data_IF_591349782054
#
_entry.id   IF_591349782054
#
_cell.length_a   1.000
_cell.length_b   1.000
_cell.length_c   1.000
_cell.angle_alpha   90.00
_cell.angle_beta   90.00
_cell.angle_gamma   90.00
#
_symmetry.space_group_name_H-M   'P 1'
#
loop_
_entity.id
_entity.type
_entity.pdbx_description
1 polymer ?
#
# COMPACT_ATOMS: atom_id res chain seq x y z
N UNK A 1 6.68 -14.32 28.93
CA UNK A 1 7.34 -13.02 29.15
C UNK A 1 7.28 -12.25 27.94
N UNK A 2 8.72 -12.79 27.21
CA UNK A 2 9.04 -13.21 25.77
C UNK A 2 7.80 -13.15 24.79
N UNK A 3 6.81 -14.21 25.29
CA UNK A 3 5.83 -14.50 24.63
C UNK A 3 4.65 -13.21 24.66
N UNK A 4 4.63 -12.60 25.44
CA UNK A 4 3.86 -11.28 25.45
C UNK A 4 4.16 -10.66 24.73
N UNK A 5 5.40 -9.46 24.40
CA UNK A 5 5.99 -9.00 23.49
C UNK A 5 5.86 -9.12 21.99
N UNK A 6 6.21 -10.85 21.83
CA UNK A 6 5.69 -11.24 20.65
C UNK A 6 4.26 -11.16 20.04
N UNK A 7 3.56 -11.20 21.15
CA UNK A 7 2.27 -11.33 21.14
C UNK A 7 1.61 -9.95 20.45
N UNK A 8 2.21 -8.72 21.20
CA UNK A 8 2.05 -7.36 20.89
C UNK A 8 2.24 -6.88 19.70
N UNK A 9 3.70 -7.72 19.14
CA UNK A 9 3.97 -7.26 17.73
C UNK A 9 3.11 -7.78 16.48
N UNK A 10 3.05 -8.94 17.17
CA UNK A 10 2.06 -9.77 15.99
C UNK A 10 0.57 -9.16 15.88
N UNK A 11 0.60 -8.88 16.92
CA UNK A 11 -1.23 -7.79 16.78
C UNK A 11 -1.28 -6.94 16.67
N UNK A 12 0.00 -6.10 16.48
CA UNK A 12 0.27 -4.19 16.19
C UNK A 12 -0.72 -4.14 15.19
N UNK A 13 -1.33 -3.09 15.15
CA UNK A 13 -2.38 -2.30 14.16
C UNK A 13 -1.45 -2.46 13.25
N UNK A 14 -2.14 -2.43 11.66
CA UNK A 14 -1.74 -1.58 10.43
C UNK A 14 -1.82 0.13 10.73
N UNK A 15 -1.20 1.24 10.41
CA UNK A 15 -1.50 2.00 10.02
C UNK A 15 -1.60 2.47 8.23
N UNK A 16 -2.55 2.79 8.03
CA UNK A 16 -2.72 3.27 6.23
C UNK A 16 -2.74 4.63 6.38
N UNK A 17 -1.15 5.09 5.60
CA UNK A 17 -0.99 6.71 5.64
C UNK A 17 -0.71 7.11 4.23
N UNK A 18 -0.42 8.19 3.87
CA UNK A 18 -0.21 8.71 2.55
C UNK A 18 1.23 8.34 2.43
N UNK A 19 1.94 8.27 1.43
CA UNK A 19 3.24 7.41 0.97
C UNK A 19 3.53 9.33 0.64
N UNK A 20 4.86 9.04 0.90
CA UNK A 20 5.99 10.42 0.77
C UNK A 20 7.23 10.00 -0.69
N UNK A 21 7.85 11.16 -0.61
CA UNK A 21 8.70 10.54 -2.03
C UNK A 21 9.93 10.21 -1.21
N UNK A 22 9.55 10.39 0.00
CA UNK A 22 11.18 9.81 1.26
C UNK A 22 11.07 8.19 1.35
N UNK A 23 9.95 7.46 0.93
CA UNK A 23 9.25 6.27 1.17
C UNK A 23 9.88 5.38 -0.13
N UNK A 24 9.69 6.29 -1.37
CA UNK A 24 10.32 5.38 -2.54
C UNK A 24 11.29 4.73 -2.70
N UNK A 25 11.99 4.95 -1.64
CA UNK A 25 13.66 3.95 -2.09
C UNK A 25 13.32 2.60 -1.25
N UNK A 26 12.44 2.09 -0.54
CA UNK A 26 11.82 1.15 0.46
C UNK A 26 10.68 0.66 -0.37
N UNK A 27 9.89 1.23 -1.03
CA UNK A 27 9.16 0.69 -2.20
C UNK A 27 9.60 0.21 -2.90
N UNK A 28 10.36 0.76 -3.56
CA UNK A 28 11.63 0.29 -4.86
C UNK A 28 12.08 -1.33 -4.50
N UNK A 29 12.86 -1.42 -3.03
CA UNK A 29 12.94 -2.75 -2.63
C UNK A 29 12.48 -3.84 -2.13
N UNK A 30 11.30 -3.27 -1.70
CA UNK A 30 9.79 -4.08 -1.57
C UNK A 30 9.48 -4.75 -3.43
N UNK A 31 9.11 -3.88 -4.11
CA UNK A 31 8.85 -4.18 -5.25
C UNK A 31 9.42 -5.25 -6.31
N UNK A 32 10.82 -4.67 -6.37
CA UNK A 32 11.95 -5.71 -6.84
C UNK A 32 12.21 -7.00 -6.28
N UNK A 33 11.55 -7.01 -5.43
CA UNK A 33 11.49 -7.95 -4.65
C UNK A 33 10.45 -9.15 -4.96
N UNK A 34 9.37 -8.11 -5.19
CA UNK A 34 8.25 -9.24 -4.99
C UNK A 34 8.07 -9.82 -6.63
N UNK A 35 8.68 -8.94 -7.68
CA UNK A 35 7.58 -9.28 -9.04
C UNK A 35 8.81 -9.47 -9.66
N UNK A 36 8.76 -9.96 -10.69
CA UNK A 36 9.85 -10.83 -11.91
C UNK A 36 10.10 -9.30 -12.99
N UNK A 37 9.27 -8.38 -12.67
CA UNK A 37 8.97 -7.22 -13.91
C UNK A 37 8.81 -5.95 -13.05
N UNK A 38 9.37 -5.54 -12.07
CA UNK A 38 8.75 -4.45 -11.32
C UNK A 38 8.72 -2.87 -11.59
N UNK A 39 7.98 -2.18 -11.18
CA UNK A 39 7.97 -1.04 -11.74
C UNK A 39 9.52 -0.01 -10.80
N UNK A 40 9.59 0.55 -12.36
CA UNK A 40 10.96 1.60 -11.91
C UNK A 40 10.52 2.77 -10.61
N UNK A 41 11.58 3.17 -10.13
CA UNK A 41 11.43 4.51 -8.99
C UNK A 41 10.92 5.58 -9.97
N UNK A 42 11.17 6.14 -11.29
CA UNK A 42 10.21 6.60 -11.99
C UNK A 42 8.76 6.73 -11.99
N UNK A 43 8.70 5.51 -12.27
CA UNK A 43 6.92 5.14 -12.05
C UNK A 43 6.25 5.05 -10.71
N UNK A 44 6.90 5.21 -10.02
CA UNK A 44 6.85 5.48 -8.05
C UNK A 44 6.11 7.09 -8.00
N UNK A 45 7.77 7.59 -8.46
CA UNK A 45 7.50 9.17 -8.38
C UNK A 45 6.66 9.86 -9.17
N UNK A 46 6.31 9.09 -10.42
CA UNK A 46 5.14 10.00 -11.43
C UNK A 46 3.89 9.98 -10.42
N UNK A 47 3.97 8.51 -10.31
CA UNK A 47 2.38 8.60 -9.69
C UNK A 47 2.04 9.33 -8.21
N UNK A 48 2.91 9.79 -7.72
CA UNK A 48 2.82 10.73 -6.35
C UNK A 48 2.70 11.89 -7.47
N UNK A 49 3.73 12.51 -7.89
CA UNK A 49 3.32 13.82 -8.91
C UNK A 49 2.39 14.08 -9.15
N UNK A 50 1.77 13.02 -10.06
CA UNK A 50 -0.14 13.47 -10.80
C UNK A 50 -0.90 13.06 -9.96
N UNK A 51 -0.85 12.74 -8.36
CA UNK A 51 -1.81 12.49 -7.85
C UNK A 51 -2.86 12.09 -7.04
N UNK A 52 -2.10 11.06 -7.87
CA UNK A 52 -2.87 9.18 -7.58
C UNK A 52 -3.01 9.10 -5.89
N UNK A 53 -3.70 8.17 -5.50
CA UNK A 53 -3.90 7.46 -4.61
C UNK A 53 -2.82 6.83 -3.83
N UNK A 54 -1.65 7.18 -3.56
CA UNK A 54 -0.58 6.35 -2.59
C UNK A 54 -0.27 6.40 -1.52
N UNK A 55 -0.62 4.95 -0.66
CA UNK A 55 -0.30 4.81 0.47
C UNK A 55 0.56 3.69 0.93
N UNK A 56 0.60 3.60 2.06
CA UNK A 56 2.07 2.90 2.97
C UNK A 56 0.93 2.14 3.87
N UNK A 57 1.27 0.64 3.98
CA UNK A 57 0.76 0.25 5.42
C UNK A 57 2.09 -0.28 6.30
N UNK A 58 1.74 0.57 6.99
CA UNK A 58 3.13 0.88 8.55
C UNK A 58 2.71 -0.08 9.61
N UNK A 59 3.51 -1.15 10.19
CA UNK A 59 3.25 -2.01 11.50
C UNK A 59 4.33 -1.86 12.64
N UNK A 60 4.02 -0.90 13.63
CA UNK A 60 4.79 -0.14 14.18
C UNK A 60 6.07 0.61 14.10
N UNK A 61 6.02 1.19 12.64
CA UNK A 61 7.00 1.85 11.90
C UNK A 61 7.66 1.18 11.16
N UNK A 62 7.36 -0.14 10.60
CA UNK A 62 8.06 -1.06 10.12
C UNK A 62 6.77 -0.71 8.65
N UNK A 63 7.80 -0.73 7.71
CA UNK A 63 6.52 -0.44 6.43
C UNK A 63 6.39 -2.28 5.35
N UNK A 64 5.13 -2.74 6.10
CA UNK A 64 4.78 -3.73 5.41
C UNK A 64 4.25 -3.58 3.69
N UNK A 65 3.92 -2.53 3.67
CA UNK A 65 3.64 -2.79 2.26
C UNK A 65 2.74 -1.49 1.35
N UNK A 66 2.35 -1.57 0.81
CA UNK A 66 1.65 0.03 0.07
C UNK A 66 0.74 -0.64 -1.00
N UNK A 67 -0.01 0.58 -1.53
CA UNK A 67 -1.17 0.01 -2.44
C UNK A 67 -1.06 1.73 -3.21
N UNK A 68 -1.27 1.63 -4.61
CA UNK A 68 -1.79 2.52 -5.41
C UNK A 68 -2.87 2.43 -6.27
N UNK A 69 -3.70 3.74 -6.85
CA UNK A 69 -4.90 3.90 -7.10
C UNK A 69 -5.14 5.22 -8.08
N UNK A 70 -5.54 4.92 -9.54
CA UNK A 70 -5.98 6.16 -9.87
C UNK A 70 -7.43 6.61 -9.47
N UNK A 71 -7.66 7.58 -9.49
CA UNK A 71 -9.00 7.85 -9.44
C UNK A 71 -9.19 9.19 -10.63
N UNK A 72 -10.27 9.01 -11.60
CA UNK A 72 -10.93 9.70 -12.45
C UNK A 72 -12.15 9.58 -13.71
N UNK A 73 -12.80 10.30 -13.97
CA UNK A 73 -13.72 10.16 -14.66
C UNK A 73 -14.90 9.27 -14.00
N UNK A 74 -15.45 9.30 -12.62
CA UNK A 74 -16.27 8.05 -12.38
C UNK A 74 -15.82 6.71 -11.71
N UNK A 75 -14.30 6.81 -12.34
CA UNK A 75 -13.80 5.22 -12.34
C UNK A 75 -12.40 5.13 -11.13
N UNK A 76 -12.05 4.30 -10.19
CA UNK A 76 -11.25 4.60 -9.84
C UNK A 76 -10.62 3.11 -10.35
N UNK A 77 -8.81 2.75 -10.69
CA UNK A 77 -8.23 1.67 -10.97
C UNK A 77 -7.49 1.17 -9.56
N UNK A 78 -7.09 0.34 -9.27
CA UNK A 78 -5.86 0.00 -8.66
C UNK A 78 -5.12 -1.07 -9.95
N UNK A 79 -3.84 0.26 -9.42
CA UNK A 79 -2.82 -0.78 -10.21
C UNK A 79 -2.18 -1.26 -9.25
N UNK A 80 -1.68 -0.94 -8.03
CA UNK A 80 -0.55 -2.04 -7.14
C UNK A 80 -0.70 -2.44 -5.98
N UNK A 81 -0.76 -3.54 -5.28
CA UNK A 81 -1.06 -3.45 -4.15
C UNK A 81 -0.01 -4.72 -4.03
N UNK A 82 1.09 -4.36 -2.73
CA UNK A 82 2.10 -5.50 -2.49
C UNK A 82 2.12 -5.44 -1.11
N UNK A 83 2.42 -6.69 -0.58
CA UNK A 83 2.82 -6.75 0.84
C UNK A 83 4.05 -7.82 1.06
N UNK A 84 5.14 -7.14 1.44
CA UNK A 84 6.50 -7.32 1.94
C UNK A 84 6.06 -9.37 2.16
N UNK A 85 7.42 -10.07 1.94
CA UNK A 85 7.04 -11.77 2.30
C UNK A 85 6.55 -11.67 3.75
N UNK A 86 7.56 -10.96 4.85
CA UNK A 86 7.80 -10.80 6.48
C UNK A 86 6.43 -10.59 6.89
N UNK A 87 5.18 -9.95 6.12
CA UNK A 87 3.87 -9.63 6.73
C UNK A 87 3.08 -10.20 5.86
N UNK A 88 3.58 -11.25 4.90
CA UNK A 88 2.01 -11.71 4.17
C UNK A 88 1.53 -12.76 5.58
N UNK A 89 0.06 -13.31 4.71
CA UNK A 89 -0.86 -14.08 5.74
C UNK A 89 -1.53 -13.28 7.22
N UNK A 90 -1.72 -12.28 6.78
CA UNK A 90 -2.11 -11.47 7.60
C UNK A 90 -3.59 -10.47 7.58
N UNK A 91 -3.90 -10.84 6.13
CA UNK A 91 -4.69 -9.64 5.90
C UNK A 91 -4.41 -8.21 5.45
N UNK A 92 -3.10 -8.00 5.51
CA UNK A 92 -2.79 -6.30 4.84
C UNK A 92 -3.06 -6.18 3.90
N UNK A 93 -3.04 -7.15 2.58
CA UNK A 93 -3.57 -6.65 1.13
C UNK A 93 -4.87 -6.68 0.84
N UNK A 94 -5.90 -6.93 2.20
CA UNK A 94 -7.15 -6.76 1.67
C UNK A 94 -7.26 -5.61 2.94
N UNK A 95 -6.56 -4.94 4.08
CA UNK A 95 -6.83 -3.98 4.24
C UNK A 95 -6.60 -2.94 3.48
N UNK A 96 -5.35 -2.73 2.67
CA UNK A 96 -4.85 -2.20 2.16
C UNK A 96 -5.97 -1.48 0.75
N UNK A 97 -6.23 -2.71 0.09
CA UNK A 97 -7.27 -2.87 -0.92
C UNK A 97 -8.98 -2.08 -0.41
N UNK A 98 -9.16 -2.91 0.97
CA UNK A 98 -10.26 -1.59 1.44
C UNK A 98 -10.46 -0.66 1.15
N UNK A 99 -9.43 -0.08 2.09
CA UNK A 99 -8.75 1.33 2.43
C UNK A 99 -9.47 2.17 0.87
N UNK A 100 -8.21 1.80 -0.05
CA UNK A 100 -8.75 1.81 -1.29
C UNK A 100 -9.77 2.57 -2.00
N UNK A 101 -10.73 0.97 -1.74
CA UNK A 101 -11.95 1.30 -2.58
C UNK A 101 -12.70 1.95 -1.34
N UNK A 102 -13.01 2.23 -0.21
CA UNK A 102 -13.40 3.08 0.87
C UNK A 102 -13.32 4.86 0.37
N UNK A 103 -11.88 5.00 -0.20
CA UNK A 103 -11.57 6.79 -0.70
C UNK A 103 -12.09 6.85 -2.18
N UNK A 104 -12.14 5.64 -2.95
CA UNK A 104 -12.52 5.73 -3.89
C UNK A 104 -14.29 5.99 -3.76
N UNK A 105 -14.88 5.41 -2.85
CA UNK A 105 -16.42 5.58 -3.13
C UNK A 105 -16.51 7.32 -2.58
N UNK A 106 -15.84 7.24 -1.42
CA UNK A 106 -15.58 8.89 -0.53
C UNK A 106 -15.47 9.85 -1.82
N UNK A 107 -15.06 9.47 -3.07
CA UNK A 107 -14.20 10.39 -4.22
C UNK A 107 -15.80 10.52 -5.31
N UNK A 108 -16.77 10.17 -4.68
CA UNK A 108 -17.76 9.84 -5.75
C UNK A 108 -17.20 8.98 -7.09
N UNK A 109 -16.04 8.54 -7.12
CA UNK A 109 -16.37 7.30 -7.87
C UNK A 109 -17.53 6.05 -8.29
N UNK A 110 -18.42 5.03 -8.99
CA UNK A 110 -18.81 4.80 -9.27
C UNK A 110 -18.36 3.12 -9.64
N UNK A 111 -17.43 3.11 -10.28
CA UNK A 111 -16.89 2.16 -11.00
C UNK A 111 -15.30 1.78 -10.47
N UNK A 112 -15.02 0.42 -9.41
CA UNK A 112 -13.79 0.32 -9.59
C UNK A 112 -12.97 -0.88 -10.22
N UNK A 113 -11.71 -0.88 -11.00
CA UNK A 113 -11.36 -1.76 -11.59
C UNK A 113 -9.79 -2.55 -10.99
N UNK A 114 -9.65 -3.82 -10.93
CA UNK A 114 -8.45 -4.52 -10.30
C UNK A 114 -7.38 -4.77 -11.23
#
# INVERSE_FOLDING_TARGET
>A
MSSVKQEEVQFAPVEIRPMHDLDVPVIVAIERAAYQFPWSEGIFRDCLRVGYVCRVADVGGDMAGYGIMSIGAGEAHILNVCIRDEHRGRGFARKVLVYLLERARASGMYEAFL
#
